data_IF_341365414649
#
_entry.id   IF_341365414649
#
_cell.length_a   1.000
_cell.length_b   1.000
_cell.length_c   1.000
_cell.angle_alpha   90.00
_cell.angle_beta   90.00
_cell.angle_gamma   90.00
#
_symmetry.space_group_name_H-M   'P 1'
#
loop_
_entity.id
_entity.type
_entity.pdbx_description
1 polymer ?
#
# COMPACT_ATOMS: atom_id res chain seq x y z
N UNK A 1 -2.84 3.32 -15.25
CA UNK A 1 -3.53 3.37 -14.18
C UNK A 1 -4.95 3.94 -14.90
N UNK A 2 -5.52 2.50 -15.76
CA UNK A 2 -6.80 2.40 -16.84
C UNK A 2 -8.04 2.61 -15.43
N UNK A 3 -7.87 2.50 -14.14
CA UNK A 3 -9.12 2.59 -13.24
C UNK A 3 -9.78 3.68 -12.44
N UNK A 4 -9.15 4.45 -12.74
CA UNK A 4 -9.19 6.14 -11.95
C UNK A 4 -10.78 6.24 -12.95
N UNK A 5 -10.55 6.43 -14.06
CA UNK A 5 -11.74 6.92 -14.95
C UNK A 5 -13.38 5.72 -14.82
N UNK A 6 -13.49 5.21 -13.84
CA UNK A 6 -14.74 3.98 -13.81
C UNK A 6 -15.72 4.66 -13.06
N UNK A 7 -17.66 4.83 -13.55
CA UNK A 7 -17.93 4.83 -12.26
C UNK A 7 -18.59 3.37 -11.95
N UNK A 8 -18.88 3.02 -10.72
CA UNK A 8 -19.64 2.31 -10.37
C UNK A 8 -19.71 0.33 -11.49
N UNK A 9 -21.20 0.82 -11.92
CA UNK A 9 -21.37 0.25 -13.18
C UNK A 9 -20.13 -0.75 -14.45
N UNK A 10 -19.64 0.29 -14.83
CA UNK A 10 -18.00 0.19 -15.22
C UNK A 10 -17.11 -0.16 -14.72
N UNK A 11 -17.16 -0.26 -13.28
CA UNK A 11 -16.34 -0.33 -12.50
C UNK A 11 -16.07 -2.05 -12.18
N UNK A 12 -17.79 -2.44 -12.08
CA UNK A 12 -17.93 -4.11 -12.06
C UNK A 12 -17.81 -4.29 -13.28
N UNK A 13 -18.16 -4.08 -14.13
CA UNK A 13 -18.02 -5.17 -15.59
C UNK A 13 -16.46 -5.22 -15.75
N UNK A 14 -15.71 -4.55 -15.86
CA UNK A 14 -14.24 -4.68 -15.91
C UNK A 14 -13.20 -5.30 -14.94
N UNK A 15 -13.64 -5.15 -13.50
CA UNK A 15 -13.25 -6.01 -12.30
C UNK A 15 -13.74 -7.53 -12.91
N UNK A 16 -14.88 -7.96 -13.03
CA UNK A 16 -15.29 -9.11 -13.39
C UNK A 16 -14.60 -9.68 -14.44
N UNK A 17 -14.08 -8.68 -15.18
CA UNK A 17 -13.65 -9.59 -16.78
C UNK A 17 -11.75 -9.50 -16.34
N UNK A 18 -11.28 -8.75 -15.08
CA UNK A 18 -9.97 -9.38 -14.20
C UNK A 18 -10.06 -10.55 -13.84
N UNK A 19 -10.70 -10.57 -13.08
CA UNK A 19 -11.46 -11.70 -11.93
C UNK A 19 -11.30 -12.89 -13.08
N UNK A 20 -11.63 -12.73 -14.11
CA UNK A 20 -11.73 -13.95 -15.49
C UNK A 20 -10.30 -14.33 -15.55
N UNK A 21 -9.38 -13.85 -15.64
CA UNK A 21 -8.56 -13.49 -16.33
C UNK A 21 -7.66 -14.55 -15.14
N UNK A 22 -7.53 -14.50 -14.14
CA UNK A 22 -6.83 -15.09 -12.66
C UNK A 22 -5.54 -14.58 -12.69
N UNK A 23 -5.89 -13.45 -13.11
CA UNK A 23 -4.33 -12.28 -12.50
C UNK A 23 -4.61 -11.16 -11.45
N UNK A 24 -3.78 -11.05 -10.65
CA UNK A 24 -3.35 -10.03 -9.92
C UNK A 24 -3.69 -8.72 -10.55
N UNK A 25 -4.16 -7.30 -9.34
CA UNK A 25 -3.61 -6.34 -9.52
C UNK A 25 -3.04 -5.33 -8.37
N UNK A 26 -1.77 -5.20 -8.62
CA UNK A 26 -1.12 -3.99 -8.25
C UNK A 26 -1.68 -2.71 -7.74
N UNK A 27 -2.08 -1.83 -6.45
CA UNK A 27 -2.74 -0.82 -6.07
C UNK A 27 -1.53 0.04 -5.96
N UNK A 28 -2.02 1.44 -6.54
CA UNK A 28 -0.90 2.67 -6.31
C UNK A 28 -1.99 3.76 -5.68
N UNK A 29 -2.96 3.79 -4.79
CA UNK A 29 -3.84 4.67 -4.18
C UNK A 29 -3.17 5.98 -3.80
N UNK A 30 -2.09 5.46 -2.79
CA UNK A 30 -1.20 6.45 -2.61
C UNK A 30 -0.24 7.53 -3.57
N UNK A 31 0.10 6.81 -4.76
CA UNK A 31 0.60 7.91 -5.80
C UNK A 31 -0.47 8.76 -6.48
N UNK A 32 -1.95 8.11 -6.97
CA UNK A 32 -2.76 8.52 -7.08
C UNK A 32 -3.43 9.60 -6.68
N UNK A 33 -3.21 9.58 -5.51
CA UNK A 33 -3.80 10.66 -3.73
C UNK A 33 -2.78 12.12 -4.27
N UNK A 34 -1.49 11.47 -4.59
CA UNK A 34 -0.54 12.71 -4.84
C UNK A 34 -0.48 13.52 -6.29
N UNK A 35 -0.53 12.66 -7.46
CA UNK A 35 -0.70 12.93 -8.30
C UNK A 35 -2.07 13.74 -9.10
N UNK A 36 -2.88 13.05 -8.50
CA UNK A 36 -4.46 13.78 -8.78
C UNK A 36 -4.80 14.53 -7.88
N UNK A 37 -4.61 15.10 -6.49
CA UNK A 37 -4.85 15.85 -5.62
C UNK A 37 -4.87 17.13 -6.69
N UNK A 38 -5.07 18.00 -7.42
CA UNK A 38 -5.60 18.85 -8.01
C UNK A 38 -6.94 19.04 -8.56
N UNK A 39 -7.46 17.98 -8.78
CA UNK A 39 -8.91 17.13 -9.47
C UNK A 39 -9.34 15.95 -8.46
N UNK A 40 -9.93 16.57 -7.51
CA UNK A 40 -10.30 15.62 -6.59
C UNK A 40 -11.65 14.75 -6.81
N UNK A 41 -12.40 15.20 -7.60
CA UNK A 41 -13.76 14.95 -8.22
C UNK A 41 -14.45 14.77 -9.46
N UNK A 42 -12.97 14.48 -10.56
CA UNK A 42 -13.12 14.40 -11.78
C UNK A 42 -13.19 12.69 -11.94
N UNK A 43 -13.11 12.41 -13.31
CA UNK A 43 -13.09 10.65 -13.90
C UNK A 43 -11.49 10.02 -13.08
N UNK A 44 -10.81 11.23 -13.54
CA UNK A 44 -9.30 11.03 -13.01
C UNK A 44 -9.17 11.53 -11.80
N UNK A 45 -9.82 10.62 -10.99
CA UNK A 45 -9.31 11.16 -9.40
C UNK A 45 -9.13 10.06 -8.54
N UNK A 46 -8.71 10.08 -7.31
CA UNK A 46 -8.70 9.02 -6.18
C UNK A 46 -9.82 8.58 -5.78
N UNK A 47 -10.91 9.11 -5.86
CA UNK A 47 -12.23 8.84 -5.64
C UNK A 47 -12.96 7.52 -6.80
N UNK A 48 -12.52 8.27 -7.59
CA UNK A 48 -12.66 6.88 -8.26
C UNK A 48 -12.06 5.95 -8.60
N UNK A 49 -10.51 6.11 -8.43
CA UNK A 49 -9.60 4.41 -8.31
C UNK A 49 -9.87 3.76 -7.16
N UNK A 50 -10.79 4.72 -6.33
CA UNK A 50 -10.92 3.57 -4.58
C UNK A 50 -12.50 3.12 -4.95
N UNK A 51 -13.37 3.36 -6.20
CA UNK A 51 -14.71 2.65 -6.78
C UNK A 51 -14.65 1.65 -7.15
N UNK A 52 -12.90 1.57 -8.23
CA UNK A 52 -12.37 0.42 -8.99
C UNK A 52 -11.62 -0.72 -8.05
N UNK A 53 -11.47 0.00 -6.98
CA UNK A 53 -10.28 -0.99 -6.08
C UNK A 53 -11.76 -1.88 -5.20
N UNK A 54 -12.65 -1.21 -5.03
CA UNK A 54 -13.54 -1.93 -4.52
C UNK A 54 -14.78 -2.66 -4.98
N UNK A 55 -15.21 -2.63 -6.39
CA UNK A 55 -15.03 -3.38 -7.61
C UNK A 55 -14.43 -4.62 -7.92
N UNK A 56 -12.87 -4.07 -7.81
CA UNK A 56 -12.21 -5.61 -7.75
C UNK A 56 -11.88 -6.68 -6.66
N UNK A 57 -12.04 -5.90 -5.61
CA UNK A 57 -12.36 -6.27 -3.84
C UNK A 57 -13.34 -7.55 -4.07
N UNK A 58 -14.33 -6.88 -4.57
CA UNK A 58 -15.79 -7.44 -4.49
C UNK A 58 -16.07 -9.20 -5.97
N UNK A 59 -15.36 -8.09 -6.59
CA UNK A 59 -15.15 -9.50 -8.13
C UNK A 59 -14.04 -10.48 -7.36
N UNK A 60 -13.58 -11.02 -6.07
CA UNK A 60 -12.31 -11.38 -5.68
C UNK A 60 -10.79 -11.29 -6.71
N UNK A 61 -11.15 -10.10 -7.56
CA UNK A 61 -9.42 -10.01 -7.48
C UNK A 61 -8.43 -9.98 -6.37
N UNK A 62 -7.18 -11.11 -6.67
CA UNK A 62 -6.14 -10.66 -5.80
C UNK A 62 -5.77 -9.10 -5.80
N UNK A 63 -5.23 -8.48 -4.65
CA UNK A 63 -5.13 -7.00 -4.97
C UNK A 63 -3.68 -7.26 -4.00
N UNK A 64 -2.73 -6.37 -4.33
CA UNK A 64 -1.52 -6.04 -3.87
C UNK A 64 -1.12 -4.67 -3.50
N UNK A 65 -0.45 -4.60 -2.07
CA UNK A 65 -0.24 -2.86 -2.31
C UNK A 65 1.11 -2.67 -2.37
N UNK A 66 1.18 -1.50 -3.65
CA UNK A 66 1.92 -1.11 -3.94
C UNK A 66 1.74 0.15 -3.76
N UNK A 67 3.21 0.93 -4.08
CA UNK A 67 3.50 2.44 -3.66
C UNK A 67 3.54 3.89 -4.88
N UNK A 68 4.25 2.86 -5.71
CA UNK A 68 5.10 3.58 -6.85
C UNK A 68 5.86 4.46 -5.92
N UNK A 69 6.53 3.91 -4.65
CA UNK A 69 7.73 5.46 -4.42
C UNK A 69 8.74 5.04 -4.45
N UNK A 70 9.59 6.64 -4.77
CA UNK A 70 10.70 7.01 -5.44
C UNK A 70 11.73 7.81 -4.47
N UNK A 71 12.55 8.30 -4.37
CA UNK A 71 13.44 9.40 -3.58
C UNK A 71 12.80 10.42 -3.53
N UNK A 72 11.43 11.31 -4.45
CA UNK A 72 10.97 12.06 -3.70
C UNK A 72 9.74 12.04 -3.49
N UNK A 73 8.67 11.53 -4.02
CA UNK A 73 7.04 11.32 -3.78
C UNK A 73 6.67 10.36 -4.01
N UNK A 74 5.61 9.09 -4.17
CA UNK A 74 5.56 8.99 -2.60
C UNK A 74 7.19 7.98 -1.98
N UNK A 75 7.29 8.64 -0.44
CA UNK A 75 8.69 8.00 -0.09
C UNK A 75 8.00 6.89 0.30
N UNK A 76 9.66 6.35 0.24
CA UNK A 76 9.82 4.76 1.23
C UNK A 76 9.07 5.01 2.40
N UNK A 77 8.50 3.66 3.02
CA UNK A 77 8.16 3.41 4.05
C UNK A 77 6.83 4.30 4.78
N UNK A 78 6.50 5.31 4.67
CA UNK A 78 5.31 6.25 5.29
C UNK A 78 4.21 5.69 3.96
N UNK A 79 4.53 6.30 2.74
CA UNK A 79 3.28 5.91 1.79
C UNK A 79 3.15 4.35 1.81
N UNK A 80 3.61 3.54 2.25
CA UNK A 80 3.11 1.53 2.29
C UNK A 80 1.97 1.82 3.46
N UNK A 81 1.87 3.01 4.36
CA UNK A 81 1.38 2.54 5.50
C UNK A 81 0.07 3.55 5.03
N UNK A 82 0.33 5.10 4.39
CA UNK A 82 -0.70 5.06 3.75
C UNK A 82 -1.46 4.26 2.53
N UNK A 83 -0.97 3.70 1.75
CA UNK A 83 -1.89 2.71 0.72
C UNK A 83 -2.73 1.42 1.50
N UNK A 84 -2.26 1.38 3.11
CA UNK A 84 -3.07 0.37 3.86
C UNK A 84 -4.32 1.14 4.06
N UNK A 85 -4.44 2.56 4.59
CA UNK A 85 -4.96 3.36 4.99
C UNK A 85 -6.44 3.38 3.65
N UNK A 86 -5.63 3.83 2.61
CA UNK A 86 -6.54 4.51 1.38
C UNK A 86 -7.11 2.79 0.72
N UNK A 87 -6.55 1.48 1.11
CA UNK A 87 -7.17 -0.06 0.50
C UNK A 87 -8.62 0.00 1.77
N UNK A 88 -8.21 0.50 3.10
CA UNK A 88 -9.15 0.07 3.97
C UNK A 88 -10.30 1.08 3.53
N UNK A 89 -9.85 2.66 3.38
CA UNK A 89 -11.17 3.18 3.16
C UNK A 89 -11.91 3.13 1.30
N UNK A 90 -11.07 2.47 0.56
CA UNK A 90 -11.64 2.10 -0.65
C UNK A 90 -12.60 0.82 0.03
N UNK A 91 -12.62 -0.15 1.25
CA UNK A 91 -13.47 -0.74 1.22
C UNK A 91 -12.64 -2.39 1.76
N UNK A 92 -11.87 -2.85 1.85
CA UNK A 92 -10.95 -3.36 2.38
C UNK A 92 -11.32 -3.55 4.25
N UNK A 93 -11.51 -4.96 4.46
CA UNK A 93 -11.03 -5.33 6.19
C UNK A 93 -9.80 -4.74 6.16
N UNK A 94 -9.09 -4.46 7.60
CA UNK A 94 -7.80 -4.18 7.67
C UNK A 94 -7.38 -5.55 7.69
N UNK A 95 -7.58 -6.60 7.77
CA UNK A 95 -7.16 -8.12 7.85
C UNK A 95 -6.64 -8.29 6.04
N UNK A 96 -7.54 -8.03 5.27
CA UNK A 96 -7.62 -7.86 3.93
C UNK A 96 -6.30 -7.09 3.09
N UNK A 97 -6.15 -5.43 3.64
CA UNK A 97 -5.07 -4.64 3.55
C UNK A 97 -4.01 -5.04 4.01
N UNK A 98 -3.95 -5.97 5.38
CA UNK A 98 -2.60 -6.33 5.49
C UNK A 98 -1.87 -7.45 4.36
N UNK A 99 -3.22 -8.35 4.05
CA UNK A 99 -2.81 -9.60 3.53
C UNK A 99 -2.26 -9.05 1.88
N UNK A 100 -2.61 -7.87 1.77
CA UNK A 100 -2.31 -7.32 0.29
C UNK A 100 -0.82 -6.77 0.25
N UNK A 101 -0.39 -6.36 1.64
CA UNK A 101 0.98 -6.01 1.91
C UNK A 101 1.90 -7.35 2.01
N UNK A 102 1.76 -8.26 2.13
CA UNK A 102 1.92 -9.74 3.01
C UNK A 102 2.02 -11.21 2.29
N UNK A 103 0.95 -11.41 2.66
CA UNK A 103 1.19 -13.12 2.17
C UNK A 103 0.36 -13.50 0.66
N UNK A 104 -0.34 -12.01 0.09
CA UNK A 104 -0.52 -12.44 -1.04
C UNK A 104 0.62 -12.17 -2.01
N UNK A 105 1.23 -11.04 -1.69
CA UNK A 105 2.61 -10.65 -2.97
C UNK A 105 3.29 -11.79 -2.75
N UNK A 106 3.57 -12.57 -1.65
CA UNK A 106 4.26 -14.05 -1.66
C UNK A 106 3.73 -14.83 -2.20
N UNK A 107 2.53 -15.03 -2.06
CA UNK A 107 1.82 -16.34 -2.77
C UNK A 107 2.29 -15.76 -4.20
N UNK A 108 1.84 -14.53 -5.18
CA UNK A 108 1.55 -14.10 -6.01
C UNK A 108 3.02 -14.47 -6.97
N UNK A 109 4.40 -13.92 -6.44
CA UNK A 109 5.81 -14.18 -6.51
C UNK A 109 6.23 -15.36 -6.40
N UNK A 110 5.68 -16.58 -5.30
CA UNK A 110 6.31 -17.40 -4.88
C UNK A 110 7.32 -17.52 -4.20
N UNK A 111 7.33 -16.63 -3.30
CA UNK A 111 8.15 -16.78 -2.05
C UNK A 111 7.69 -17.60 -1.00
N UNK A 112 8.29 -18.78 -0.59
CA UNK A 112 7.48 -19.87 0.24
C UNK A 112 7.61 -19.53 1.66
N UNK A 113 8.79 -18.57 1.58
CA UNK A 113 9.84 -18.30 3.11
C UNK A 113 9.38 -17.38 3.57
N UNK A 114 8.16 -16.66 3.12
CA UNK A 114 7.73 -15.42 4.22
C UNK A 114 6.09 -15.17 3.80
N UNK A 115 6.15 -13.94 4.03
CA UNK A 115 4.35 -13.27 4.28
C UNK A 115 3.60 -13.92 5.26
N UNK A 116 3.77 -14.43 6.26
CA UNK A 116 2.79 -15.58 7.17
C UNK A 116 3.86 -15.27 8.38
N UNK A 117 3.49 -15.58 9.51
CA UNK A 117 3.99 -15.53 11.09
C UNK A 117 3.86 -16.96 11.33
N UNK A 118 4.85 -17.95 10.88
CA UNK A 118 4.20 -19.44 11.24
C UNK A 118 5.76 -20.45 11.44
N UNK A 119 5.53 -21.13 12.25
CA UNK A 119 6.93 -22.19 12.11
C UNK A 119 7.57 -22.20 10.74
N UNK A 120 9.11 -22.08 10.72
CA UNK A 120 9.96 -22.77 9.46
C UNK A 120 9.86 -21.72 8.23
N UNK A 121 9.38 -20.23 8.87
CA UNK A 121 9.39 -19.61 7.50
C UNK A 121 10.65 -18.13 8.34
N UNK A 122 11.04 -17.70 7.62
CA UNK A 122 11.58 -16.24 7.87
C UNK A 122 11.30 -15.46 8.79
N UNK A 123 11.84 -14.84 10.10
CA UNK A 123 11.34 -13.99 10.71
C UNK A 123 11.35 -12.48 10.62
N UNK A 124 10.99 -12.43 9.45
CA UNK A 124 10.87 -10.95 9.08
C UNK A 124 9.39 -10.44 9.44
N UNK A 125 9.58 -9.75 11.16
CA UNK A 125 8.18 -9.18 12.15
C UNK A 125 8.64 -7.44 11.94
N UNK A 126 7.38 -7.03 11.89
CA UNK A 126 7.14 -5.85 12.40
C UNK A 126 6.20 -6.12 13.41
N UNK A 127 6.53 -5.35 14.74
CA UNK A 127 6.18 -4.96 15.89
C UNK A 127 5.10 -4.05 15.89
N UNK A 128 4.14 -3.54 16.26
CA UNK A 128 3.21 -2.34 16.35
C UNK A 128 3.19 -2.07 17.99
N UNK A 129 2.43 -1.12 18.36
CA UNK A 129 1.82 -0.74 19.03
C UNK A 129 0.25 -0.97 18.61
N UNK A 130 -0.80 -1.32 19.11
CA UNK A 130 -1.93 -1.45 18.91
C UNK A 130 -2.46 -2.53 18.05
N UNK A 131 -3.63 -2.48 17.43
CA UNK A 131 -4.21 -3.71 16.71
C UNK A 131 -4.76 -3.26 15.07
N UNK A 132 -3.58 -3.91 14.13
CA UNK A 132 -3.82 -3.48 13.10
C UNK A 132 -5.08 -4.20 12.18
N UNK A 133 -5.37 -4.90 12.82
CA UNK A 133 -7.09 -5.91 12.56
C UNK A 133 -7.94 -5.37 12.58
N UNK A 134 -8.20 -4.60 13.30
CA UNK A 134 -8.90 -3.51 13.83
C UNK A 134 -8.73 -1.98 13.29
N UNK A 135 -7.65 -1.47 13.41
CA UNK A 135 -7.37 -0.70 13.18
C UNK A 135 -6.45 -0.41 12.46
N UNK A 136 -6.48 -0.22 11.14
CA UNK A 136 -5.58 -0.08 10.45
C UNK A 136 -3.92 0.67 10.27
N UNK A 137 -4.30 2.08 10.87
CA UNK A 137 -3.60 2.53 11.17
C UNK A 137 -2.60 2.69 12.24
N UNK A 138 -2.94 1.64 13.28
CA UNK A 138 -1.98 1.08 14.07
C UNK A 138 -0.74 0.54 13.61
N UNK A 139 -0.90 0.27 12.11
CA UNK A 139 0.65 -0.02 11.37
C UNK A 139 1.64 0.65 11.52
N UNK A 140 1.71 2.12 11.73
CA UNK A 140 2.08 3.32 11.93
C UNK A 140 3.16 3.25 13.49
N UNK A 141 2.46 2.89 14.24
CA UNK A 141 3.05 2.78 15.46
C UNK A 141 4.56 1.69 15.39
N UNK A 142 5.47 1.85 14.83
CA UNK A 142 6.00 0.43 14.53
C UNK A 142 7.07 0.91 15.98
N UNK A 143 6.81 -0.60 17.12
CA UNK A 143 7.69 -0.92 18.24
C UNK A 143 8.96 -1.57 18.14
N UNK A 144 9.11 -2.22 16.87
CA UNK A 144 10.37 -2.83 16.21
C UNK A 144 9.85 -3.45 15.30
N UNK A 145 11.10 -3.94 14.62
CA UNK A 145 11.35 -4.66 13.39
C UNK A 145 12.37 -5.82 13.42
N UNK A 146 12.56 -7.07 13.13
CA UNK A 146 13.15 -7.92 12.72
C UNK A 146 13.47 -8.20 11.62
N UNK A 147 14.34 -8.53 10.97
CA UNK A 147 14.97 -9.13 9.42
C UNK A 147 15.89 -10.32 9.71
N UNK A 148 15.43 -11.59 9.31
CA UNK A 148 15.42 -13.16 9.43
C UNK A 148 16.05 -13.24 11.09
N UNK A 149 15.35 -13.11 12.28
CA UNK A 149 15.49 -13.24 12.90
C UNK A 149 16.46 -12.14 13.92
N UNK A 150 16.63 -11.03 13.39
CA UNK A 150 17.43 -10.30 13.88
C UNK A 150 16.88 -8.91 14.37
N UNK A 151 16.59 -8.44 15.32
CA UNK A 151 16.41 -6.94 15.88
C UNK A 151 17.16 -6.21 15.04
N UNK A 152 16.56 -5.34 14.19
CA UNK A 152 16.71 -3.99 13.52
C UNK A 152 17.03 -3.08 15.12
N UNK A 153 17.95 -2.45 14.41
CA UNK A 153 18.26 -0.68 15.48
C UNK A 153 16.68 0.32 14.96
N UNK A 154 16.47 0.85 16.50
CA UNK A 154 15.25 1.64 16.19
C UNK A 154 16.05 2.55 15.11
N UNK A 155 15.31 3.08 14.05
CA UNK A 155 16.21 4.76 13.18
C UNK A 155 16.09 5.55 14.51
N UNK A 156 16.94 5.78 13.92
CA UNK A 156 17.48 7.46 14.70
C UNK A 156 16.18 8.51 15.05
N UNK A 157 15.82 9.00 16.22
CA UNK A 157 14.86 9.98 15.86
C UNK A 157 15.22 11.43 15.85
N UNK A 158 16.25 11.47 15.35
CA UNK A 158 16.44 13.25 14.82
C UNK A 158 15.64 13.44 13.29
N UNK A 159 14.67 14.23 13.60
CA UNK A 159 14.25 14.59 11.96
C UNK A 159 15.49 14.86 11.68
N UNK A 160 15.19 13.93 10.18
CA UNK A 160 15.61 14.66 8.85
C UNK A 160 15.71 16.07 8.52
N UNK A 161 16.63 16.79 8.59
CA UNK A 161 16.98 18.18 8.34
C UNK A 161 17.53 17.96 6.92
N UNK A 162 16.45 18.21 6.61
CA UNK A 162 16.95 18.60 4.85
C UNK A 162 17.96 19.46 4.89
N UNK A 163 19.13 19.47 4.54
CA UNK A 163 20.46 20.38 4.51
C UNK A 163 19.59 21.03 3.02
N UNK A 164 19.02 22.06 2.76
CA UNK A 164 18.55 22.90 1.66
C UNK A 164 19.59 23.23 1.42
N UNK A 165 20.71 22.40 0.03
CA UNK A 165 22.44 23.55 -0.16
C UNK A 165 21.72 24.68 -0.81
N UNK A 166 21.58 25.99 -0.29
CA UNK A 166 21.98 26.99 -0.61
C UNK A 166 22.90 27.68 -1.65
N UNK A 167 22.62 27.33 -2.55
CA UNK A 167 23.35 27.79 -3.47
C UNK A 167 23.20 29.00 -3.68
N UNK A 168 23.86 30.24 -3.15
CA UNK A 168 24.29 31.23 -3.52
C UNK A 168 25.02 31.39 -5.00
N UNK A 169 24.29 32.37 -5.56
CA UNK A 169 24.84 32.90 -7.07
C UNK A 169 26.46 33.76 -6.86
N UNK A 170 27.45 33.15 -7.21
CA UNK A 170 28.75 33.67 -7.45
C UNK A 170 28.22 34.93 -8.32
N UNK A 171 29.14 35.94 -7.61
CA UNK A 171 29.35 37.15 -8.28
C UNK A 171 30.50 37.53 -9.30
#
# INVERSE_FOLDING_TARGET
>A
HVFSDADEPAAASLAARIAAQGVFVATTLVHLDGLLAANPGGPNSLAAAMVATRAMREAGVPLLAETDANPFAPVHGESTHRELELLVLAGLAPTEALAAATSLPALHFGLSDRGRVAPGLAADVVLVDGDPTTDITATQAVAGIWRRGTRLPSPPTDPITTTRTDVRPRS
#
